data_IF_362511715141
#
_entry.id   IF_362511715141
#
_cell.length_a   1.000
_cell.length_b   1.000
_cell.length_c   1.000
_cell.angle_alpha   90.00
_cell.angle_beta   90.00
_cell.angle_gamma   90.00
#
_symmetry.space_group_name_H-M   'P 1'
#
loop_
_entity.id
_entity.type
_entity.pdbx_description
1 polymer ?
#
# COMPACT_ATOMS: atom_id res chain seq x y z
N UNK A 1 -5.62 25.98 23.37
CA UNK A 1 -5.26 24.81 23.34
C UNK A 1 -5.17 24.33 21.80
N UNK A 2 -4.05 24.48 21.32
CA UNK A 2 -3.66 23.81 19.73
C UNK A 2 -3.64 22.79 19.77
N UNK A 3 -4.64 22.30 18.77
CA UNK A 3 -4.62 20.85 18.03
C UNK A 3 -3.47 20.71 17.05
N UNK A 4 -2.88 20.02 17.33
CA UNK A 4 -2.09 19.84 16.04
C UNK A 4 -2.44 18.74 15.44
N UNK A 5 -2.83 18.32 14.19
CA UNK A 5 -3.66 17.43 13.70
C UNK A 5 -1.91 17.11 12.76
N UNK A 6 -1.88 15.95 13.11
CA UNK A 6 -0.92 14.96 12.74
C UNK A 6 -0.84 14.35 11.46
N UNK A 7 -0.56 14.81 10.31
CA UNK A 7 -1.18 14.80 8.86
C UNK A 7 -0.29 13.87 8.82
N UNK A 8 -1.23 12.80 8.18
CA UNK A 8 -0.56 11.53 8.12
C UNK A 8 -0.31 11.13 6.82
N UNK A 9 0.64 11.64 6.38
CA UNK A 9 1.34 11.95 4.64
C UNK A 9 2.64 10.86 4.84
N UNK A 10 3.37 10.71 5.75
CA UNK A 10 4.90 10.13 5.69
C UNK A 10 4.66 8.45 6.06
N UNK A 11 4.15 8.09 5.59
CA UNK A 11 3.86 6.20 5.37
C UNK A 11 4.60 5.36 4.44
N UNK A 12 5.10 6.49 3.39
CA UNK A 12 5.86 6.20 2.05
C UNK A 12 7.94 5.77 2.50
N UNK A 13 8.24 4.91 2.35
CA UNK A 13 9.98 5.32 2.20
C UNK A 13 10.50 4.01 3.85
N UNK A 14 10.01 2.92 4.15
CA UNK A 14 10.67 1.78 4.98
C UNK A 14 10.51 0.91 4.36
N UNK A 15 10.70 0.75 3.02
CA UNK A 15 11.35 -1.07 2.36
C UNK A 15 12.67 -0.41 1.71
N UNK A 16 13.56 -0.47 2.39
CA UNK A 16 15.18 -0.58 2.44
C UNK A 16 15.82 -1.36 3.58
N UNK A 17 16.85 -2.37 2.62
CA UNK A 17 17.70 -3.17 3.53
C UNK A 17 17.11 -3.91 4.14
N UNK A 18 16.29 -5.05 3.92
CA UNK A 18 17.03 -6.72 4.32
C UNK A 18 16.69 -7.76 3.48
N UNK A 19 17.40 -8.26 3.48
CA UNK A 19 17.52 -9.27 2.16
C UNK A 19 16.20 -10.78 2.36
N UNK A 20 15.16 -10.56 1.59
CA UNK A 20 14.87 -11.51 0.89
C UNK A 20 14.58 -11.79 -1.00
N UNK A 21 15.57 -11.60 -1.84
CA UNK A 21 14.83 -11.84 -3.12
C UNK A 21 13.46 -12.82 -3.37
N UNK A 22 12.93 -13.32 -2.71
CA UNK A 22 11.38 -14.37 -2.86
C UNK A 22 11.05 -13.19 -2.27
N UNK A 23 10.77 -12.58 -1.44
CA UNK A 23 9.64 -11.59 -0.96
C UNK A 23 9.52 -10.38 -2.24
N UNK A 24 10.96 -9.92 -2.30
CA UNK A 24 10.41 -9.38 -3.71
C UNK A 24 9.54 -9.97 -4.60
N UNK A 25 9.92 -10.65 -5.38
CA UNK A 25 9.55 -11.60 -6.32
C UNK A 25 8.18 -11.75 -6.10
N UNK A 26 7.83 -12.01 -4.88
CA UNK A 26 6.27 -12.32 -4.49
C UNK A 26 5.87 -11.16 -4.83
N UNK A 27 6.48 -9.82 -3.97
CA UNK A 27 5.96 -8.45 -4.08
C UNK A 27 5.02 -8.13 -5.35
N UNK A 28 6.60 -8.47 -6.25
CA UNK A 28 6.42 -7.66 -7.69
C UNK A 28 4.86 -8.88 -8.60
N UNK A 29 4.73 -9.96 -7.80
CA UNK A 29 4.11 -10.92 -8.75
C UNK A 29 2.30 -10.56 -8.56
N UNK A 30 2.27 -10.33 -7.09
CA UNK A 30 0.96 -9.17 -6.70
C UNK A 30 0.81 -8.51 -7.03
N UNK A 31 1.73 -7.56 -7.30
CA UNK A 31 1.12 -6.34 -7.89
C UNK A 31 0.91 -6.22 -9.10
N UNK A 32 1.77 -7.34 -9.72
CA UNK A 32 1.12 -7.33 -11.23
C UNK A 32 -0.62 -8.04 -11.21
N UNK A 33 -1.00 -8.85 -10.46
CA UNK A 33 -2.04 -9.62 -10.27
C UNK A 33 -3.12 -8.35 -10.57
N UNK A 34 -2.84 -7.21 -9.17
CA UNK A 34 -3.77 -6.50 -8.63
C UNK A 34 -3.63 -5.69 -9.88
N UNK A 35 -3.05 -4.99 -10.69
CA UNK A 35 -2.62 -4.11 -11.73
C UNK A 35 -4.15 -4.71 -12.88
N UNK A 36 -3.40 -6.14 -12.84
CA UNK A 36 -4.26 -6.86 -14.26
C UNK A 36 -6.35 -6.95 -13.68
N UNK A 37 -6.08 -7.00 -12.44
CA UNK A 37 -7.72 -7.21 -11.56
C UNK A 37 -7.85 -6.37 -10.82
N UNK A 38 -8.57 -5.41 -11.02
CA UNK A 38 -8.31 -3.94 -10.33
C UNK A 38 -9.79 -4.36 -9.62
N UNK A 39 -10.69 -4.59 -10.06
CA UNK A 39 -11.60 -4.87 -9.31
C UNK A 39 -11.48 -5.88 -7.61
N UNK A 40 -10.71 -7.05 -8.03
CA UNK A 40 -9.89 -7.41 -7.30
C UNK A 40 -9.35 -6.77 -5.93
N UNK A 41 -8.33 -5.80 -6.61
CA UNK A 41 -7.69 -5.04 -6.11
C UNK A 41 -8.69 -3.99 -5.21
N UNK A 42 -9.58 -3.56 -5.93
CA UNK A 42 -10.36 -2.77 -4.61
C UNK A 42 -11.03 -3.74 -3.88
N UNK A 43 -11.80 -4.88 -4.31
CA UNK A 43 -12.86 -5.52 -3.01
C UNK A 43 -11.32 -5.84 -1.61
N UNK A 44 -10.11 -6.25 -1.88
CA UNK A 44 -9.02 -6.52 -1.16
C UNK A 44 -8.65 -4.90 0.01
N UNK A 45 -8.41 -3.67 -1.22
CA UNK A 45 -8.55 -2.76 -0.66
C UNK A 45 -9.71 -2.28 0.66
N UNK A 46 -11.27 -3.01 0.52
CA UNK A 46 -11.56 -2.75 1.27
C UNK A 46 -11.43 -3.39 2.43
N UNK A 47 -11.29 -5.06 2.35
CA UNK A 47 -11.20 -6.17 3.65
C UNK A 47 -10.07 -5.38 4.07
N UNK A 48 -8.73 -4.87 4.01
CA UNK A 48 -8.06 -4.27 4.44
C UNK A 48 -8.28 -2.80 5.31
N UNK A 49 -9.42 -2.48 4.48
CA UNK A 49 -10.07 -1.43 5.70
C UNK A 49 -10.96 -1.65 6.84
N UNK A 50 -11.10 -2.85 6.74
CA UNK A 50 -11.55 -3.91 7.70
C UNK A 50 -11.13 -4.01 9.23
N UNK A 51 -9.70 -4.77 8.32
CA UNK A 51 -8.44 -4.72 9.44
C UNK A 51 -7.21 -3.77 9.76
N UNK A 52 -7.77 -2.08 9.23
CA UNK A 52 -6.85 -1.42 9.50
C UNK A 52 -6.15 -1.32 10.28
N UNK A 53 -6.96 -1.19 12.01
CA UNK A 53 -6.52 -1.33 13.17
C UNK A 53 -4.84 -2.35 12.95
N UNK A 54 -4.90 -3.30 13.16
CA UNK A 54 -4.06 -4.55 12.99
C UNK A 54 -2.89 -3.86 12.11
N UNK A 55 -3.40 -3.37 10.81
CA UNK A 55 -2.48 -3.53 10.19
C UNK A 55 -1.50 -2.04 10.15
N UNK A 56 -1.87 -1.03 11.40
CA UNK A 56 -1.58 -0.06 11.40
C UNK A 56 -0.39 -0.12 12.50
N UNK A 57 -0.85 -0.99 13.49
CA UNK A 57 0.04 -1.49 14.83
C UNK A 57 0.87 -2.52 13.92
N UNK A 58 0.96 -3.37 13.11
CA UNK A 58 2.04 -3.93 12.64
C UNK A 58 3.12 -3.35 12.13
N UNK A 59 2.41 -2.41 11.26
CA UNK A 59 3.60 -1.55 10.45
C UNK A 59 4.51 -0.50 11.73
N UNK A 60 3.50 0.18 12.91
CA UNK A 60 4.52 0.36 13.82
C UNK A 60 5.56 -0.49 14.44
N UNK A 61 5.11 -1.95 14.79
CA UNK A 61 5.94 -2.69 15.12
C UNK A 61 6.99 -2.74 13.89
N UNK A 62 7.16 -3.09 12.97
CA UNK A 62 8.17 -2.78 11.59
C UNK A 62 9.22 -2.07 11.64
N UNK A 63 8.51 -0.43 12.04
CA UNK A 63 9.31 0.97 12.24
C UNK A 63 10.00 0.97 13.65
N UNK A 64 9.70 0.36 14.10
CA UNK A 64 10.50 -0.38 15.50
C UNK A 64 11.57 -0.80 15.53
N UNK A 65 11.70 -1.55 13.67
CA UNK A 65 12.80 -3.10 14.06
C UNK A 65 12.63 -4.10 14.25
N UNK A 66 11.38 -4.56 14.67
CA UNK A 66 10.93 -5.67 15.82
C UNK A 66 10.53 -6.39 14.86
N UNK A 67 9.98 -6.50 13.51
CA UNK A 67 8.99 -7.63 12.73
C UNK A 67 9.08 -7.15 11.05
N UNK A 68 9.36 -8.78 10.43
CA UNK A 68 8.92 -8.97 9.44
C UNK A 68 7.90 -8.24 9.03
N UNK A 69 7.28 -7.58 7.94
CA UNK A 69 5.62 -7.87 7.19
C UNK A 69 5.14 -8.79 6.67
N UNK A 70 3.90 -8.97 7.33
CA UNK A 70 3.01 -10.09 6.95
C UNK A 70 2.37 -10.29 5.39
N UNK A 71 2.46 -10.95 5.24
CA UNK A 71 1.76 -11.19 3.89
C UNK A 71 0.57 -10.23 3.22
N UNK A 72 -0.45 -10.46 4.51
CA UNK A 72 -1.37 -9.54 4.45
C UNK A 72 -1.26 -7.90 4.38
N UNK A 73 -0.16 -7.39 4.96
CA UNK A 73 0.03 -5.61 4.93
C UNK A 73 0.84 -5.88 3.21
N UNK A 74 1.76 -6.67 3.03
CA UNK A 74 1.81 -6.23 1.41
C UNK A 74 0.58 -7.00 0.38
N UNK A 75 0.09 -7.37 0.88
CA UNK A 75 -1.12 -7.75 -0.08
C UNK A 75 -1.74 -6.73 -0.84
N UNK A 76 -2.46 -5.42 1.00
CA UNK A 76 -3.07 -4.65 1.33
C UNK A 76 -2.01 -3.74 0.59
N UNK A 77 -0.67 -3.25 0.57
CA UNK A 77 -0.36 -2.54 0.17
C UNK A 77 -0.08 -2.41 -1.66
N UNK A 78 0.27 -3.76 -2.47
CA UNK A 78 -0.46 -3.98 -3.49
C UNK A 78 -1.78 -3.54 -3.59
N UNK A 79 -2.45 -4.02 -3.35
CA UNK A 79 -3.87 -3.73 -3.94
C UNK A 79 -3.87 -2.02 -4.39
N UNK A 80 -3.85 -1.49 -2.94
CA UNK A 80 -3.57 0.59 -2.78
C UNK A 80 -3.08 1.09 -3.98
N UNK A 81 -1.80 0.31 -4.39
CA UNK A 81 -0.69 0.82 -5.03
C UNK A 81 -1.55 0.89 -6.86
N UNK A 82 -2.04 -0.77 -6.68
CA UNK A 82 -2.91 -0.90 -8.09
C UNK A 82 -3.82 -0.05 -8.74
N UNK A 83 -4.60 0.26 -7.10
CA UNK A 83 -6.09 1.28 -7.17
C UNK A 83 -5.43 2.53 -7.79
N UNK A 84 -4.36 3.28 -6.81
CA UNK A 84 -4.22 4.56 -7.07
C UNK A 84 -3.58 4.89 -8.22
N UNK A 85 -2.82 3.79 -8.86
CA UNK A 85 -2.11 3.58 -10.15
C UNK A 85 -3.21 3.42 -11.20
N UNK A 86 -4.32 3.60 -11.23
CA UNK A 86 -5.63 3.87 -11.91
C UNK A 86 -6.49 4.87 -11.99
N UNK A 87 -6.07 5.07 -10.53
CA UNK A 87 -7.25 6.58 -10.58
C UNK A 87 -6.16 7.65 -11.08
N UNK A 88 -4.65 7.61 -10.69
CA UNK A 88 -3.47 9.16 -11.39
C UNK A 88 -3.71 8.45 -13.15
N UNK A 89 -3.92 7.73 -13.98
CA UNK A 89 -4.34 7.10 -15.00
C UNK A 89 -5.92 8.12 -15.51
N UNK A 90 -6.44 8.26 -14.79
CA UNK A 90 -7.69 8.72 -14.99
C UNK A 90 -7.85 10.22 -15.00
N UNK A 91 -7.20 10.65 -14.24
CA UNK A 91 -6.54 12.23 -13.92
C UNK A 91 -5.71 13.47 -14.80
N UNK A 92 -5.17 12.21 -15.54
CA UNK A 92 -4.55 12.55 -16.81
C UNK A 92 -4.81 12.47 -17.96
N UNK A 93 -5.58 12.60 -18.46
CA UNK A 93 -6.81 12.60 -19.77
C UNK A 93 -7.70 13.70 -20.19
N UNK A 94 -7.70 14.82 -18.51
CA UNK A 94 -8.56 15.56 -18.84
C UNK A 94 -7.82 17.17 -18.66
N UNK A 95 -6.47 17.52 -19.36
CA UNK A 95 -5.29 18.31 -18.95
C UNK A 95 -5.03 18.83 -20.34
N UNK A 96 -5.85 17.75 -21.91
CA UNK A 96 -4.70 18.59 -22.87
C UNK A 96 -5.92 18.73 -23.60
N UNK A 97 -6.98 19.38 -23.63
CA UNK A 97 -8.02 20.09 -24.71
C UNK A 97 -7.47 21.83 -23.91
N UNK A 98 -6.45 22.59 -24.52
CA UNK A 98 -6.82 23.67 -24.69
C UNK A 98 -6.02 24.64 -25.95
#
# INVERSE_FOLDING_TARGET
MKKIILGSAALFFLIGCGNNVEDVVKNSKSIEYYSKNIEEAKAKVKECAAKQDVLIKEQQEIASGGKIPSKELIECSNARQAVEDVSDNTESENNESN
#
